data_IF_122758310829
#
_entry.id   IF_122758310829
#
_cell.length_a   1.000
_cell.length_b   1.000
_cell.length_c   1.000
_cell.angle_alpha   90.00
_cell.angle_beta   90.00
_cell.angle_gamma   90.00
#
_symmetry.space_group_name_H-M   'P 1'
#
loop_
_entity.id
_entity.type
_entity.pdbx_description
1 polymer ?
#
# COMPACT_ATOMS: atom_id res chain seq x y z
N UNK A 1 39.91 -6.21 45.27
CA UNK A 1 38.04 -5.83 45.07
C UNK A 1 37.48 -4.55 44.45
N UNK A 2 37.84 -3.19 44.98
CA UNK A 2 37.87 -2.24 44.33
C UNK A 2 38.22 -1.84 42.95
N UNK A 3 39.28 -2.61 42.59
CA UNK A 3 39.99 -2.11 41.33
C UNK A 3 39.29 -2.74 40.54
N UNK A 4 38.59 -4.41 40.22
CA UNK A 4 37.97 -5.17 39.61
C UNK A 4 36.55 -4.61 39.29
N UNK A 5 35.85 -3.91 40.41
CA UNK A 5 34.38 -2.79 40.17
C UNK A 5 34.33 -1.75 38.92
N UNK A 6 35.92 -1.14 39.39
CA UNK A 6 35.49 0.21 38.59
C UNK A 6 36.12 -0.43 36.55
N UNK A 7 37.19 -1.78 36.67
CA UNK A 7 37.21 -1.95 35.45
C UNK A 7 35.50 -2.64 34.94
N UNK A 8 35.01 -3.15 35.61
CA UNK A 8 33.36 -3.81 35.43
C UNK A 8 32.56 -2.67 35.01
N UNK A 9 32.58 -1.44 35.74
CA UNK A 9 31.82 -0.21 35.40
C UNK A 9 32.23 0.43 34.08
N UNK A 10 33.66 0.46 33.74
CA UNK A 10 34.20 1.01 32.91
C UNK A 10 33.68 0.53 31.25
N UNK A 11 33.69 -0.82 31.21
CA UNK A 11 33.17 -1.55 30.11
C UNK A 11 31.75 -1.54 29.75
N UNK A 12 30.73 -1.30 30.46
CA UNK A 12 29.44 -1.30 30.45
C UNK A 12 29.01 0.63 30.14
N UNK A 13 29.93 1.27 29.80
CA UNK A 13 29.75 2.73 29.35
C UNK A 13 29.88 3.08 27.77
N UNK A 14 31.24 2.05 27.56
CA UNK A 14 31.62 1.74 25.66
C UNK A 14 30.48 1.16 25.27
N UNK A 15 29.61 0.40 25.36
CA UNK A 15 28.86 -0.57 24.89
C UNK A 15 27.64 0.00 24.46
N UNK A 16 27.34 1.42 24.64
CA UNK A 16 25.74 1.96 24.94
C UNK A 16 25.73 3.39 23.55
N UNK A 17 27.26 3.43 23.09
CA UNK A 17 27.30 4.43 21.89
C UNK A 17 26.70 4.20 20.61
N UNK A 18 27.06 2.08 20.23
CA UNK A 18 27.04 1.18 19.22
C UNK A 18 25.79 1.01 18.74
N UNK A 19 24.63 1.27 19.35
CA UNK A 19 23.42 1.05 18.86
C UNK A 19 22.69 2.31 18.02
N UNK A 20 23.41 3.39 18.67
CA UNK A 20 22.55 4.62 17.74
C UNK A 20 22.92 4.67 16.29
N UNK A 21 24.08 4.32 15.99
CA UNK A 21 24.70 4.43 14.64
C UNK A 21 24.39 2.96 13.76
N UNK A 22 24.08 1.96 14.18
CA UNK A 22 23.11 1.19 13.35
C UNK A 22 21.91 1.68 13.10
N UNK A 23 20.73 2.45 14.19
CA UNK A 23 19.96 2.61 13.28
C UNK A 23 19.54 4.06 12.53
N UNK A 24 20.65 4.98 13.22
CA UNK A 24 20.85 5.98 11.86
C UNK A 24 20.96 5.66 10.78
N UNK A 25 22.15 4.72 10.49
CA UNK A 25 22.14 4.23 8.95
C UNK A 25 20.97 3.04 8.43
N UNK A 26 20.19 2.53 9.41
CA UNK A 26 19.56 1.59 8.52
C UNK A 26 18.02 2.68 8.33
N UNK A 27 18.10 3.51 8.91
CA UNK A 27 16.81 4.46 8.89
C UNK A 27 17.49 5.45 7.44
N UNK A 28 18.60 5.81 7.49
CA UNK A 28 19.34 6.89 5.90
C UNK A 28 19.08 5.83 4.90
N UNK A 29 19.30 4.40 4.97
CA UNK A 29 19.15 3.89 4.00
C UNK A 29 18.20 3.65 3.59
N UNK A 30 16.89 3.95 4.02
CA UNK A 30 15.44 3.90 3.89
C UNK A 30 14.85 5.30 3.07
N UNK A 31 15.46 6.53 3.34
CA UNK A 31 15.37 7.72 3.23
C UNK A 31 16.20 8.45 2.37
N UNK A 32 16.72 7.44 2.03
CA UNK A 32 17.48 7.80 0.39
C UNK A 32 16.75 8.07 -0.42
N UNK A 33 16.58 9.34 -1.52
CA UNK A 33 15.97 9.69 -2.85
C UNK A 33 16.23 8.83 -3.48
N UNK A 34 14.71 7.88 -4.37
CA UNK A 34 15.27 6.83 -5.76
C UNK A 34 15.84 8.06 -6.66
N UNK A 35 15.50 9.30 -6.32
CA UNK A 35 15.79 10.07 -7.97
C UNK A 35 16.45 11.58 -7.48
N UNK A 36 16.91 12.34 -7.94
CA UNK A 36 17.17 13.80 -7.39
C UNK A 36 16.17 14.60 -7.91
N UNK A 37 15.40 15.07 -6.47
CA UNK A 37 14.42 16.27 -6.23
C UNK A 37 15.05 17.55 -6.55
N UNK A 38 14.47 18.20 -7.75
CA UNK A 38 14.87 19.40 -7.90
C UNK A 38 13.29 20.29 -7.23
N UNK A 39 14.20 21.23 -6.07
CA UNK A 39 12.88 22.14 -5.48
C UNK A 39 13.79 23.38 -6.84
N UNK A 40 12.15 23.81 -7.37
CA UNK A 40 12.01 24.83 -8.15
C UNK A 40 11.93 26.27 -7.01
N UNK A 41 12.92 27.17 -7.12
CA UNK A 41 12.75 28.22 -6.75
C UNK A 41 11.74 29.42 -7.23
N UNK A 42 10.86 29.83 -6.50
CA UNK A 42 9.91 30.96 -6.76
C UNK A 42 10.87 32.13 -7.58
N UNK A 43 10.32 32.24 -8.74
CA UNK A 43 10.56 33.67 -9.73
C UNK A 43 10.57 33.39 -11.05
N UNK A 44 9.83 33.97 -11.91
CA UNK A 44 10.12 34.34 -13.16
C UNK A 44 10.27 33.62 -14.48
N UNK A 45 8.96 33.46 -15.33
CA UNK A 45 9.02 33.22 -16.68
C UNK A 45 9.11 34.12 -17.65
N UNK A 46 9.73 33.78 -18.82
CA UNK A 46 9.23 32.85 -19.80
C UNK A 46 10.31 31.87 -20.68
N UNK A 47 10.18 30.38 -21.01
CA UNK A 47 10.33 30.05 -22.07
C UNK A 47 11.70 29.69 -22.80
N UNK A 48 12.34 28.75 -22.91
CA UNK A 48 12.58 28.08 -23.76
C UNK A 48 12.95 26.67 -23.96
N UNK A 49 12.66 25.16 -24.28
CA UNK A 49 13.26 23.96 -24.51
C UNK A 49 14.65 23.42 -23.82
N UNK A 50 13.93 22.40 -22.87
CA UNK A 50 14.56 20.94 -23.00
C UNK A 50 13.59 20.33 -22.89
N UNK A 51 13.19 19.60 -24.00
CA UNK A 51 12.29 18.29 -24.16
C UNK A 51 12.82 16.95 -23.13
N UNK A 52 12.04 16.90 -22.47
CA UNK A 52 12.26 15.48 -21.59
C UNK A 52 11.39 14.53 -22.19
N UNK A 53 11.93 13.83 -22.74
CA UNK A 53 11.30 12.47 -23.29
C UNK A 53 10.98 11.62 -21.86
N UNK A 54 9.39 12.14 -21.54
CA UNK A 54 8.89 11.34 -20.41
C UNK A 54 9.23 9.89 -21.71
N UNK A 55 9.95 8.31 -20.98
CA UNK A 55 8.81 7.52 -21.65
C UNK A 55 7.50 7.34 -21.00
N UNK A 56 6.84 7.88 -22.55
CA UNK A 56 5.69 7.57 -22.80
C UNK A 56 5.79 5.87 -22.97
N UNK A 57 5.64 5.49 -22.13
CA UNK A 57 5.40 4.24 -22.23
C UNK A 57 3.75 3.93 -21.29
N UNK A 58 3.50 3.44 -22.95
CA UNK A 58 1.96 3.94 -22.61
C UNK A 58 1.41 3.28 -21.63
N UNK A 59 0.80 3.87 -20.74
CA UNK A 59 0.13 3.37 -18.97
C UNK A 59 -1.45 3.03 -19.73
N UNK A 60 -0.80 1.25 -20.20
CA UNK A 60 -2.33 0.83 -20.75
C UNK A 60 -3.04 1.08 -19.37
N UNK A 61 -4.46 1.61 -20.21
CA UNK A 61 -5.79 2.06 -19.56
C UNK A 61 -5.92 1.07 -17.96
N UNK A 62 -5.39 1.04 -16.95
CA UNK A 62 -5.93 0.09 -16.07
C UNK A 62 -7.94 -0.11 -16.33
N UNK A 63 -7.48 -1.24 -16.14
CA UNK A 63 -8.79 -2.07 -16.19
C UNK A 63 -9.73 -1.17 -14.95
N UNK A 64 -10.90 -1.09 -15.07
CA UNK A 64 -11.75 -0.21 -13.99
C UNK A 64 -11.97 -0.54 -12.47
N UNK A 65 -11.87 -0.32 -11.80
CA UNK A 65 -11.60 -0.85 -10.42
C UNK A 65 -10.62 -1.72 -9.98
N UNK A 66 -9.62 -1.65 -11.11
CA UNK A 66 -8.19 -2.04 -10.67
C UNK A 66 -7.32 -1.03 -9.74
N UNK A 67 -6.97 0.01 -9.75
CA UNK A 67 -6.09 0.65 -9.47
C UNK A 67 -7.05 0.93 -7.73
N UNK A 68 -8.51 0.93 -7.24
CA UNK A 68 -8.86 0.69 -5.89
C UNK A 68 -8.70 -0.59 -5.43
N UNK A 69 -9.18 -1.57 -6.27
CA UNK A 69 -8.51 -3.04 -5.58
C UNK A 69 -7.13 -2.95 -5.31
N UNK A 70 -5.96 -2.68 -6.09
CA UNK A 70 -4.56 -2.79 -5.55
C UNK A 70 -4.30 -1.96 -4.65
N UNK A 71 -5.31 -0.64 -4.37
CA UNK A 71 -4.76 0.60 -3.19
C UNK A 71 -5.53 -0.31 -1.79
N UNK A 72 -6.89 -0.79 -2.33
CA UNK A 72 -7.36 -0.91 -0.73
C UNK A 72 -7.78 -2.58 -0.63
N UNK A 73 -7.99 -3.05 -1.27
CA UNK A 73 -8.46 -4.20 -1.26
C UNK A 73 -7.21 -5.93 -0.91
N UNK A 74 -6.47 -5.41 -2.01
CA UNK A 74 -5.54 -6.66 -1.98
C UNK A 74 -5.00 -7.28 -1.14
N UNK A 75 -4.43 -5.99 -0.13
CA UNK A 75 -4.15 -6.89 1.05
C UNK A 75 -4.72 -8.33 1.73
N UNK A 76 -5.99 -8.23 1.72
CA UNK A 76 -7.01 -9.12 1.84
C UNK A 76 -7.39 -10.11 1.05
N UNK A 77 -7.66 -9.82 -0.20
CA UNK A 77 -8.26 -10.47 -1.55
C UNK A 77 -7.18 -10.97 -2.32
N UNK A 78 -6.32 -10.74 -2.49
CA UNK A 78 -4.70 -11.35 -2.91
C UNK A 78 -5.27 -13.26 -2.59
N UNK A 79 -4.64 -13.07 -1.24
CA UNK A 79 -4.51 -14.59 -0.70
C UNK A 79 -5.78 -14.79 0.35
N UNK A 80 -6.54 -14.59 0.58
CA UNK A 80 -7.77 -14.84 1.13
C UNK A 80 -7.67 -14.27 2.68
N UNK A 81 -6.52 -13.64 2.84
CA UNK A 81 -6.93 -13.65 4.53
C UNK A 81 -7.73 -13.28 5.21
N UNK A 82 -8.10 -13.67 6.52
CA UNK A 82 -9.31 -13.77 7.73
C UNK A 82 -10.70 -14.97 6.38
N UNK A 83 -10.20 -15.45 5.66
CA UNK A 83 -11.19 -15.63 4.49
C UNK A 83 -12.42 -14.75 3.72
N UNK A 84 -11.69 -14.10 3.61
CA UNK A 84 -11.78 -13.09 2.48
C UNK A 84 -11.75 -13.70 1.07
N UNK A 85 -12.66 -13.69 0.18
CA UNK A 85 -12.62 -14.09 -1.04
C UNK A 85 -10.95 -13.52 -2.35
N UNK A 86 -10.80 -14.65 -2.36
CA UNK A 86 -9.62 -14.63 -3.22
C UNK A 86 -9.90 -13.98 -4.50
N UNK A 87 -8.87 -13.22 -5.18
CA UNK A 87 -8.91 -12.46 -6.48
C UNK A 87 -9.44 -13.18 -7.61
N UNK A 88 -10.73 -13.41 -8.48
CA UNK A 88 -10.43 -14.52 -9.35
C UNK A 88 -11.19 -15.42 -9.23
N UNK A 89 -11.19 -16.19 -7.77
CA UNK A 89 -10.99 -17.19 -7.21
C UNK A 89 -12.89 -17.97 -7.70
N UNK A 90 -13.20 -18.68 -8.81
CA UNK A 90 -14.00 -19.29 -8.88
C UNK A 90 -14.96 -19.98 -7.62
N UNK A 91 -13.91 -20.90 -6.83
CA UNK A 91 -14.81 -21.92 -5.68
C UNK A 91 -15.34 -20.87 -4.81
N UNK A 92 -14.76 -19.71 -4.61
CA UNK A 92 -15.20 -18.60 -3.44
C UNK A 92 -16.38 -17.84 -3.68
N UNK A 93 -16.21 -17.31 -5.00
CA UNK A 93 -17.20 -16.36 -5.42
C UNK A 93 -18.28 -17.03 -5.88
N UNK A 94 -18.50 -18.39 -6.31
CA UNK A 94 -19.39 -19.35 -6.73
C UNK A 94 -21.28 -19.00 -5.90
N UNK A 95 -20.15 -19.37 -4.43
CA UNK A 95 -21.19 -19.65 -2.96
C UNK A 95 -21.81 -17.99 -2.81
N UNK A 96 -20.71 -16.66 -3.18
CA UNK A 96 -21.48 -15.50 -2.65
C UNK A 96 -21.94 -14.71 -3.76
N UNK A 97 -21.88 -15.41 -5.25
CA UNK A 97 -22.63 -14.64 -5.95
C UNK A 97 -24.22 -14.99 -6.23
N UNK A 98 -24.25 -16.58 -6.00
CA UNK A 98 -25.30 -17.11 -5.56
C UNK A 98 -26.68 -16.71 -4.97
N UNK A 99 -27.31 -16.29 -6.00
CA UNK A 99 -28.77 -15.71 -5.34
C UNK A 99 -28.37 -14.02 -5.04
N UNK A 100 -27.25 -13.61 -5.44
CA UNK A 100 -26.97 -12.20 -4.63
C UNK A 100 -26.72 -11.21 -5.87
N UNK A 101 -26.77 -10.27 -6.21
CA UNK A 101 -26.35 -8.99 -7.13
C UNK A 101 -24.88 -8.54 -6.97
N UNK A 102 -24.74 -7.79 -7.77
CA UNK A 102 -23.53 -7.09 -7.66
C UNK A 102 -23.95 -5.65 -6.30
N UNK A 103 -24.65 -5.47 -6.74
CA UNK A 103 -25.38 -3.59 -5.52
C UNK A 103 -25.35 -5.00 -4.38
N UNK A 104 -26.14 -6.05 -4.21
CA UNK A 104 -25.91 -6.31 -2.19
C UNK A 104 -24.71 -6.41 -2.01
N UNK A 105 -23.31 -7.19 -2.94
CA UNK A 105 -22.34 -7.17 -2.72
C UNK A 105 -21.52 -6.01 -1.87
N UNK A 106 -22.06 -4.90 -3.05
CA UNK A 106 -21.50 -3.45 -2.40
C UNK A 106 -22.18 -2.84 -1.31
N UNK A 107 -23.29 -3.03 -1.35
CA UNK A 107 -24.19 -2.62 0.10
C UNK A 107 -23.50 -3.31 1.13
N UNK A 108 -22.91 -4.31 1.07
CA UNK A 108 -22.33 -5.45 2.16
C UNK A 108 -20.85 -5.05 2.79
N UNK A 109 -20.15 -4.71 1.05
CA UNK A 109 -19.33 -3.99 1.20
C UNK A 109 -18.81 -2.67 2.03
N UNK A 110 -20.03 -2.08 1.65
CA UNK A 110 -20.28 -0.55 2.06
C UNK A 110 -20.52 -0.71 3.68
N UNK A 111 -21.16 -1.47 4.09
CA UNK A 111 -21.76 -2.01 5.59
C UNK A 111 -19.98 -2.69 6.85
N UNK A 112 -19.48 -3.11 5.57
CA UNK A 112 -18.22 -4.22 6.33
C UNK A 112 -19.24 -5.51 6.54
N UNK A 113 -18.24 -6.43 6.68
CA UNK A 113 -18.78 -7.69 6.82
C UNK A 113 -17.79 -8.46 7.54
N UNK A 114 -18.13 -9.30 8.84
CA UNK A 114 -16.96 -10.10 9.09
C UNK A 114 -15.98 -9.71 9.39
N UNK A 115 -14.83 -10.03 8.98
CA UNK A 115 -13.18 -9.17 9.66
C UNK A 115 -13.13 -8.24 8.06
N UNK A 116 -14.13 -7.83 7.35
CA UNK A 116 -13.80 -7.19 5.90
C UNK A 116 -14.34 -5.57 6.89
N UNK A 117 -13.78 -4.53 7.19
CA UNK A 117 -14.12 -2.88 7.32
C UNK A 117 -14.84 -2.18 6.33
N UNK A 118 -15.57 -1.61 6.88
CA UNK A 118 -16.62 -0.61 6.17
C UNK A 118 -16.03 -0.01 4.91
N UNK A 119 -16.49 -0.19 3.87
CA UNK A 119 -16.34 0.48 2.78
C UNK A 119 -14.68 -0.78 1.83
N UNK A 120 -14.04 -1.24 2.87
CA UNK A 120 -13.30 -1.77 2.67
C UNK A 120 -11.77 -1.27 3.05
N UNK A 121 -11.71 -0.16 4.00
CA UNK A 121 -10.83 0.70 3.72
C UNK A 121 -10.65 1.64 3.40
N UNK A 122 -11.56 1.79 2.05
CA UNK A 122 -11.49 2.89 1.15
C UNK A 122 -12.71 3.97 1.60
N UNK A 123 -12.56 5.29 2.58
CA UNK A 123 -13.35 5.67 2.94
C UNK A 123 -13.73 6.85 2.07
N UNK A 124 -13.20 7.32 0.94
CA UNK A 124 -13.07 8.32 -0.03
C UNK A 124 -13.62 8.29 -1.29
N UNK A 125 -13.78 6.22 -1.56
CA UNK A 125 -13.98 5.96 -2.40
C UNK A 125 -15.89 6.11 -2.94
N UNK A 126 -15.75 6.29 -4.04
CA UNK A 126 -17.48 6.64 -4.42
C UNK A 126 -17.82 5.38 -4.44
N UNK A 127 -19.28 5.06 -4.84
CA UNK A 127 -19.91 3.78 -4.49
C UNK A 127 -19.41 3.21 -5.90
N UNK A 128 -19.45 4.56 -7.08
CA UNK A 128 -19.22 3.56 -8.69
C UNK A 128 -17.64 2.73 -8.53
N UNK A 129 -16.99 3.53 -7.49
CA UNK A 129 -15.47 3.05 -7.58
C UNK A 129 -15.17 1.81 -6.65
N UNK A 130 -15.70 1.28 -5.36
CA UNK A 130 -16.23 0.43 -5.16
C UNK A 130 -17.05 -0.76 -6.03
N UNK A 131 -17.82 -0.24 -6.61
CA UNK A 131 -18.93 -1.34 -7.58
C UNK A 131 -17.49 -1.88 -8.80
N UNK A 132 -16.98 -1.06 -9.38
CA UNK A 132 -16.10 -1.44 -10.23
C UNK A 132 -14.86 -2.08 -9.54
N UNK A 133 -14.09 -2.12 -8.57
CA UNK A 133 -13.47 -2.57 -7.70
C UNK A 133 -14.10 -4.20 -7.41
N UNK A 134 -15.26 -4.47 -6.88
CA UNK A 134 -15.77 -5.73 -6.82
C UNK A 134 -15.55 -6.58 -8.22
N UNK A 135 -16.23 -5.89 -9.24
CA UNK A 135 -16.39 -6.04 -10.68
C UNK A 135 -15.20 -6.98 -10.65
N UNK A 136 -13.87 -5.99 -10.93
CA UNK A 136 -12.78 -6.25 -10.71
C UNK A 136 -12.11 -7.71 -10.23
N UNK A 137 -12.55 -7.70 -9.01
CA UNK A 137 -12.20 -8.97 -8.20
C UNK A 137 -12.97 -10.66 -8.53
N UNK A 138 -13.68 -10.48 -9.19
CA UNK A 138 -14.47 -11.22 -9.98
C UNK A 138 -13.75 -12.35 -11.09
N UNK A 139 -14.07 -13.67 -10.63
CA UNK A 139 -13.12 -14.69 -11.86
C UNK A 139 -14.12 -13.99 -13.12
N UNK A 140 -12.62 -13.76 -14.24
CA UNK A 140 -13.28 -13.47 -15.47
C UNK A 140 -13.69 -14.70 -16.18
N UNK A 141 -15.03 -14.63 -16.95
CA UNK A 141 -14.89 -16.23 -18.00
C UNK A 141 -14.64 -16.26 -19.10
#
# INVERSE_FOLDING_TARGET
MRLVSVALLAVCSFSVCALDDVDRQQIQQRIQPVGKVRVEDEGNNPSETATQNKPTTAVAAKEPGQATYEQYCIVCHRDGLAGAPKFGNDSDWKPRLSGRTIDELLASSIKGLNAMPAKGTCVECSDEELKAAIQYMLPKS
#
